data_IF_392693636171
#
_entry.id   IF_392693636171
#
_cell.length_a   1.000
_cell.length_b   1.000
_cell.length_c   1.000
_cell.angle_alpha   90.00
_cell.angle_beta   90.00
_cell.angle_gamma   90.00
#
_symmetry.space_group_name_H-M   'P 1'
#
loop_
_entity.id
_entity.type
_entity.pdbx_description
1 polymer ?
#
# COMPACT_ATOMS: atom_id res chain seq x y z
N UNK A 1 12.23 15.78 -26.51
CA UNK A 1 12.43 14.62 -25.39
C UNK A 1 12.81 13.14 -26.10
N UNK A 2 13.76 12.32 -25.38
CA UNK A 2 14.38 11.14 -26.50
C UNK A 2 13.57 9.49 -26.35
N UNK A 3 12.86 8.85 -26.91
CA UNK A 3 12.39 7.77 -26.44
C UNK A 3 13.55 6.79 -25.97
N UNK A 4 12.75 6.15 -25.96
CA UNK A 4 13.91 4.67 -25.29
C UNK A 4 14.03 3.53 -25.23
N UNK A 5 13.73 2.57 -25.90
CA UNK A 5 13.27 1.58 -25.98
C UNK A 5 14.44 0.06 -25.87
N UNK A 6 14.18 -0.47 -24.97
CA UNK A 6 15.11 -1.82 -23.89
C UNK A 6 14.45 -2.76 -23.47
N UNK A 7 14.90 -4.08 -23.69
CA UNK A 7 14.36 -5.47 -23.47
C UNK A 7 14.79 -5.73 -21.82
N UNK A 8 13.68 -5.84 -20.87
CA UNK A 8 14.09 -5.15 -19.58
C UNK A 8 15.16 -6.97 -18.95
N UNK A 9 15.98 -6.69 -18.62
CA UNK A 9 17.56 -7.64 -18.58
C UNK A 9 17.78 -7.24 -16.50
N UNK A 10 18.67 -8.08 -16.06
CA UNK A 10 18.71 -7.50 -14.64
C UNK A 10 19.92 -6.63 -14.57
N UNK A 11 20.76 -6.36 -15.92
CA UNK A 11 21.26 -5.30 -16.54
C UNK A 11 20.61 -3.81 -16.27
N UNK A 12 19.86 -3.96 -16.88
CA UNK A 12 18.68 -2.48 -17.12
C UNK A 12 17.90 -2.69 -15.92
N UNK A 13 17.57 -3.04 -14.84
CA UNK A 13 17.26 -2.98 -13.33
C UNK A 13 16.44 -1.65 -13.06
N UNK A 14 17.37 -0.59 -13.39
CA UNK A 14 17.74 0.79 -12.79
C UNK A 14 16.68 1.21 -14.07
N UNK A 15 17.14 0.77 -15.55
CA UNK A 15 15.61 1.64 -16.54
C UNK A 15 14.56 1.02 -16.31
N UNK A 16 14.21 0.11 -15.98
CA UNK A 16 13.22 -0.80 -15.54
C UNK A 16 12.60 -0.13 -14.66
N UNK A 17 12.87 -0.27 -13.61
CA UNK A 17 12.24 0.89 -12.51
C UNK A 17 12.04 2.12 -12.43
N UNK A 18 12.47 2.86 -13.56
CA UNK A 18 12.33 4.27 -13.34
C UNK A 18 11.18 4.37 -14.74
N UNK A 19 10.88 3.05 -15.86
CA UNK A 19 9.79 3.35 -16.73
C UNK A 19 8.39 3.06 -15.86
N UNK A 20 8.23 2.16 -15.05
CA UNK A 20 7.18 1.97 -13.69
C UNK A 20 7.05 3.35 -13.19
N UNK A 21 7.83 4.11 -12.82
CA UNK A 21 7.77 5.08 -12.02
C UNK A 21 7.03 6.14 -13.08
N UNK A 22 6.93 5.96 -14.25
CA UNK A 22 5.87 6.90 -14.93
C UNK A 22 4.78 6.43 -14.95
N UNK A 23 4.37 5.38 -13.96
CA UNK A 23 2.60 5.86 -13.79
C UNK A 23 2.28 6.35 -12.68
N UNK A 24 1.85 7.17 -11.94
CA UNK A 24 1.85 7.47 -11.23
C UNK A 24 0.92 6.78 -9.47
N UNK A 25 1.13 6.80 -8.74
CA UNK A 25 0.08 6.06 -8.18
C UNK A 25 -0.53 6.83 -6.65
N UNK A 26 -1.27 6.37 -6.18
CA UNK A 26 -1.47 6.83 -4.99
C UNK A 26 -0.59 6.14 -3.84
N UNK A 27 -0.68 6.27 -2.50
CA UNK A 27 0.10 6.21 -1.23
C UNK A 27 -0.72 5.45 -0.67
N UNK A 28 -0.33 4.06 -0.29
CA UNK A 28 -1.13 3.36 0.45
C UNK A 28 -0.23 2.88 1.84
N UNK A 29 -0.83 2.77 3.74
CA UNK A 29 -0.23 1.87 4.15
C UNK A 29 -1.43 0.91 4.67
N UNK A 30 -0.71 -0.18 4.17
CA UNK A 30 -1.30 -1.94 4.76
C UNK A 30 -1.24 -1.77 5.91
N UNK A 31 -1.70 -2.54 7.26
CA UNK A 31 -1.96 -2.71 8.64
C UNK A 31 -2.50 -4.10 8.66
N UNK A 32 -1.99 -5.10 9.65
CA UNK A 32 -2.29 -6.18 9.87
C UNK A 32 -1.44 -5.86 11.68
N UNK A 33 -2.50 -6.75 12.52
CA UNK A 33 -1.70 -7.46 13.62
C UNK A 33 -1.34 -8.61 13.92
N UNK A 34 -0.18 -8.80 14.93
CA UNK A 34 0.18 -9.92 14.75
C UNK A 34 0.44 -10.13 16.26
N UNK A 35 1.03 -11.64 17.39
CA UNK A 35 1.19 -11.72 18.07
C UNK A 35 2.06 -10.86 19.21
N UNK A 36 2.86 -10.47 18.05
CA UNK A 36 4.10 -9.32 18.57
C UNK A 36 3.64 -7.58 18.63
N UNK A 37 2.34 -7.96 17.72
CA UNK A 37 1.73 -6.13 18.17
C UNK A 37 1.35 -6.00 16.38
N UNK A 38 1.25 -4.75 16.57
CA UNK A 38 0.94 -4.39 15.07
C UNK A 38 1.99 -4.16 13.89
N UNK A 39 1.46 -4.37 12.65
CA UNK A 39 2.90 -4.40 12.01
C UNK A 39 1.68 -3.96 10.42
N UNK A 40 2.80 -2.65 9.98
CA UNK A 40 2.27 -1.79 8.65
C UNK A 40 3.41 -1.82 7.31
N UNK A 41 2.52 -1.96 6.38
CA UNK A 41 3.79 -1.75 5.02
C UNK A 41 3.23 -0.60 4.14
N UNK A 42 3.78 0.33 3.87
CA UNK A 42 3.65 1.79 2.71
C UNK A 42 3.59 0.86 1.75
N UNK A 43 2.97 0.68 0.64
CA UNK A 43 2.25 0.25 -0.79
C UNK A 43 2.01 1.35 -1.80
N UNK A 44 2.22 1.39 -2.56
CA UNK A 44 2.08 1.86 -4.02
C UNK A 44 1.51 0.94 -5.35
N UNK A 45 1.67 -0.44 -4.93
CA UNK A 45 0.71 -1.35 -6.18
C UNK A 45 -0.18 -1.53 -6.03
N UNK A 46 -1.24 -1.15 -4.89
CA UNK A 46 -2.82 -1.23 -4.47
C UNK A 46 -3.86 -0.80 -6.01
N UNK A 47 -4.52 -2.16 -6.47
CA UNK A 47 -4.87 -1.64 -6.96
C UNK A 47 -6.97 -2.49 -6.84
N UNK A 48 -8.22 -1.59 -7.24
CA UNK A 48 -9.22 -2.55 -7.41
C UNK A 48 -9.01 -3.26 -8.97
N UNK A 49 -10.19 -4.63 -8.09
CA UNK A 49 -10.11 -5.68 -8.76
C UNK A 49 -11.28 -5.95 -9.29
N UNK A 50 -12.42 -6.24 -8.11
CA UNK A 50 -13.76 -6.39 -8.54
C UNK A 50 -14.78 -5.41 -7.93
N UNK A 51 -15.84 -5.19 -8.17
CA UNK A 51 -16.90 -4.71 -7.27
C UNK A 51 -18.01 -5.38 -7.13
N UNK A 52 -18.22 -6.65 -8.01
CA UNK A 52 -19.11 -7.93 -7.17
C UNK A 52 -18.08 -9.54 -6.99
N UNK A 53 -17.75 -10.02 -6.67
CA UNK A 53 -17.74 -9.74 -4.84
C UNK A 53 -16.26 -8.49 -4.64
N UNK A 54 -16.29 -7.42 -3.79
CA UNK A 54 -15.76 -6.44 -3.75
C UNK A 54 -14.03 -6.75 -3.43
N UNK A 55 -13.62 -6.90 -4.32
CA UNK A 55 -12.19 -7.08 -4.37
C UNK A 55 -10.82 -6.25 -4.66
N UNK A 56 -10.02 -5.98 -4.11
CA UNK A 56 -8.87 -5.53 -3.96
C UNK A 56 -7.28 -6.08 -4.11
N UNK A 57 -6.36 -5.78 -4.35
CA UNK A 57 -5.24 -5.82 -4.38
C UNK A 57 -4.16 -5.56 -4.47
N UNK A 58 -3.12 -5.96 -3.88
CA UNK A 58 -1.93 -4.98 -3.55
C UNK A 58 -0.26 -6.29 -3.67
N UNK A 59 0.31 -5.93 -3.51
CA UNK A 59 1.85 -6.87 -3.92
C UNK A 59 2.86 -6.61 -2.80
N UNK A 60 3.57 -7.58 -2.32
CA UNK A 60 4.35 -7.66 -0.70
C UNK A 60 5.52 -8.22 -1.55
N UNK A 61 6.73 -7.65 -1.29
CA UNK A 61 7.84 -8.11 -1.77
C UNK A 61 8.20 -9.21 -1.09
N UNK A 62 8.79 -10.35 -1.30
CA UNK A 62 9.90 -11.19 -1.20
C UNK A 62 10.64 -11.11 -0.13
N UNK A 63 11.64 -10.29 0.03
CA UNK A 63 12.14 -10.06 0.73
C UNK A 63 12.16 -8.60 1.93
N UNK A 64 11.02 -8.33 1.83
CA UNK A 64 10.25 -7.42 3.02
C UNK A 64 10.42 -8.16 4.19
N UNK A 65 11.07 -7.11 5.31
CA UNK A 65 11.26 -7.47 6.85
C UNK A 65 9.81 -7.63 7.68
N UNK A 66 8.81 -7.86 7.00
CA UNK A 66 7.33 -7.44 6.93
C UNK A 66 6.22 -8.84 6.33
N UNK A 67 7.24 -9.41 5.82
CA UNK A 67 7.26 -10.73 4.82
C UNK A 67 6.39 -11.97 5.84
N UNK A 68 6.60 -12.24 6.68
CA UNK A 68 5.89 -13.08 7.46
C UNK A 68 4.41 -12.52 8.48
N UNK A 69 4.50 -11.71 8.35
CA UNK A 69 3.53 -10.82 8.76
C UNK A 69 2.47 -10.44 8.14
N UNK A 70 2.24 -10.34 6.86
CA UNK A 70 1.21 -10.48 5.68
C UNK A 70 1.05 -11.61 5.50
N UNK A 71 2.24 -12.39 4.97
CA UNK A 71 1.94 -13.10 4.48
C UNK A 71 1.11 -14.55 5.36
N UNK A 72 1.11 -14.82 6.70
CA UNK A 72 0.28 -15.30 7.33
C UNK A 72 -1.14 -14.52 7.84
N UNK A 73 -1.28 -13.57 7.50
CA UNK A 73 -2.63 -12.79 8.20
C UNK A 73 -4.02 -13.59 7.53
N UNK A 74 -5.06 -13.37 8.14
CA UNK A 74 -5.75 -13.83 7.31
C UNK A 74 -6.90 -12.36 7.51
N UNK A 75 -6.45 -11.49 8.03
CA UNK A 75 -7.24 -9.86 8.04
C UNK A 75 -6.49 -8.63 7.92
N UNK A 76 -6.75 -7.90 7.08
CA UNK A 76 -5.59 -6.33 6.81
C UNK A 76 -6.13 -5.30 6.98
N UNK A 77 -5.56 -4.28 6.85
CA UNK A 77 -6.56 -2.93 6.49
C UNK A 77 -5.89 -2.13 5.82
N UNK A 78 -6.51 -1.68 4.20
CA UNK A 78 -5.63 -0.79 3.55
C UNK A 78 -5.96 0.37 3.47
N UNK A 79 -5.09 1.50 4.32
CA UNK A 79 -5.09 2.80 3.99
C UNK A 79 -4.74 3.75 3.01
N UNK A 80 -5.85 4.35 1.91
CA UNK A 80 -4.73 5.37 1.23
C UNK A 80 -4.70 6.37 2.11
N UNK A 81 -3.49 7.18 1.76
CA UNK A 81 -2.99 8.31 2.28
C UNK A 81 -3.74 9.59 1.97
N UNK A 82 -3.43 10.53 2.77
CA UNK A 82 -3.80 12.10 2.15
C UNK A 82 -2.64 12.51 1.93
N UNK A 83 -2.42 14.21 1.08
CA UNK A 83 -1.31 14.49 0.73
C UNK A 83 0.05 14.63 2.37
N UNK A 84 -0.80 15.29 3.21
CA UNK A 84 -0.46 16.02 4.16
C UNK A 84 0.16 14.74 5.38
N UNK A 85 -0.52 13.23 5.14
CA UNK A 85 0.63 12.25 5.80
C UNK A 85 1.39 11.61 4.72
N UNK A 86 2.27 12.33 4.01
CA UNK A 86 3.55 11.64 3.74
C UNK A 86 4.23 11.44 4.57
N UNK A 87 4.79 12.14 5.49
CA UNK A 87 5.76 11.73 6.72
C UNK A 87 5.50 10.38 7.66
N UNK A 88 4.01 10.20 7.75
CA UNK A 88 3.41 8.95 8.18
C UNK A 88 3.85 7.81 7.31
N UNK A 89 3.95 8.18 5.92
CA UNK A 89 4.12 6.75 4.81
C UNK A 89 5.51 6.81 4.53
N UNK A 90 6.55 7.67 4.86
CA UNK A 90 7.81 7.62 4.85
C UNK A 90 8.30 6.38 5.85
N UNK A 91 7.98 7.09 7.46
CA UNK A 91 8.21 6.04 8.33
C UNK A 91 7.78 4.54 8.63
N UNK A 92 6.35 4.51 7.81
CA UNK A 92 6.12 3.23 8.05
C UNK A 92 6.79 2.74 6.60
N UNK A 93 7.27 3.08 5.69
CA UNK A 93 8.14 2.65 4.41
C UNK A 93 9.53 1.94 5.52
N UNK A 94 10.15 2.95 6.34
CA UNK A 94 11.08 2.67 6.69
C UNK A 94 11.17 1.56 8.11
N UNK A 95 10.30 1.60 8.43
CA UNK A 95 10.04 1.15 9.71
C UNK A 95 8.92 0.76 10.24
N UNK A 96 8.36 -0.28 9.71
CA UNK A 96 6.87 -1.20 10.04
C UNK A 96 6.01 -1.39 11.42
N UNK A 97 7.32 -1.61 12.17
CA UNK A 97 6.96 -1.80 13.55
C UNK A 97 6.67 -0.65 14.56
N UNK A 98 7.24 0.22 14.35
CA UNK A 98 7.06 1.80 15.02
C UNK A 98 5.78 2.43 15.20
N UNK A 99 5.07 2.33 15.39
CA UNK A 99 3.40 3.07 15.39
C UNK A 99 3.28 4.26 16.40
N UNK A 100 4.22 4.59 17.24
CA UNK A 100 4.82 5.70 18.09
C UNK A 100 4.12 7.48 17.47
N UNK A 101 4.80 7.40 16.47
CA UNK A 101 4.31 8.40 15.46
C UNK A 101 2.65 8.51 14.69
N UNK A 102 2.61 7.82 14.66
CA UNK A 102 0.97 8.10 14.33
C UNK A 102 -0.36 7.61 15.36
N UNK A 103 -1.37 8.34 15.20
CA UNK A 103 -2.46 8.20 16.15
C UNK A 103 -3.65 7.00 15.11
N UNK A 104 -3.86 5.83 16.11
CA UNK A 104 -4.32 4.99 15.67
C UNK A 104 -5.34 3.94 16.74
N UNK A 105 -6.04 3.09 16.49
CA UNK A 105 -6.81 2.23 16.91
C UNK A 105 -7.39 1.14 17.01
N UNK A 106 -7.42 0.20 17.57
CA UNK A 106 -7.60 -1.53 17.00
C UNK A 106 -9.11 -1.25 17.03
N UNK A 107 -9.30 -2.14 16.09
CA UNK A 107 -10.63 -2.51 15.74
C UNK A 107 -11.41 -3.98 16.04
N UNK A 108 -12.82 -4.30 15.96
CA UNK A 108 -12.90 -5.43 16.88
C UNK A 108 -12.46 -7.04 16.36
N UNK A 109 -12.02 -7.02 15.06
CA UNK A 109 -10.46 -8.15 14.48
C UNK A 109 -9.06 -7.62 14.65
N UNK A 110 -9.01 -6.92 15.39
CA UNK A 110 -7.62 -6.32 16.40
C UNK A 110 -6.82 -5.40 15.12
N UNK A 111 -7.67 -4.94 13.68
CA UNK A 111 -6.53 -4.52 12.76
C UNK A 111 -6.36 -3.20 13.17
N UNK A 112 -4.74 -2.44 12.97
CA UNK A 112 -4.87 -1.31 13.25
C UNK A 112 -5.46 -0.56 12.44
N UNK A 113 -5.96 0.55 12.95
CA UNK A 113 -6.86 1.74 11.86
C UNK A 113 -5.99 2.84 11.80
N UNK A 114 -5.37 3.63 11.37
CA UNK A 114 -4.83 4.73 11.11
C UNK A 114 -5.77 5.86 11.36
N UNK A 115 -5.53 7.13 11.70
CA UNK A 115 -6.43 7.91 11.47
C UNK A 115 -6.39 8.63 10.21
N UNK A 116 -7.25 9.69 9.74
CA UNK A 116 -6.92 10.78 8.77
C UNK A 116 -6.46 10.16 7.41
N UNK A 117 -6.95 9.23 7.24
CA UNK A 117 -6.78 8.29 5.64
C UNK A 117 -7.32 8.65 4.98
N UNK A 118 -8.15 9.08 4.00
CA UNK A 118 -9.02 9.50 2.96
C UNK A 118 -9.73 8.31 2.63
N UNK A 119 -9.47 6.83 2.82
CA UNK A 119 -10.27 6.23 2.62
C UNK A 119 -8.92 4.49 3.35
N UNK A 120 -10.16 3.59 3.88
CA UNK A 120 -9.85 2.53 4.37
C UNK A 120 -10.54 1.63 4.02
N UNK A 121 -10.00 0.35 3.73
CA UNK A 121 -10.76 -0.97 3.01
C UNK A 121 -10.58 -1.67 3.90
N UNK A 122 -11.31 -2.24 5.01
CA UNK A 122 -10.76 -3.64 5.85
C UNK A 122 -10.91 -5.01 5.44
N UNK A 123 -10.26 -5.82 4.59
CA UNK A 123 -10.16 -6.76 4.17
C UNK A 123 -10.15 -8.12 4.74
N UNK A 124 -10.94 -9.02 4.11
CA UNK A 124 -9.98 -10.53 4.41
C UNK A 124 -9.26 -10.78 3.34
N UNK A 125 -8.36 -11.48 3.41
CA UNK A 125 -7.47 -12.45 2.39
C UNK A 125 -8.37 -13.14 2.32
N UNK A 126 -8.66 -13.20 0.40
CA UNK A 126 -9.66 -13.92 -0.44
C UNK A 126 -8.51 -14.87 -1.21
N UNK A 127 -7.11 -14.29 -1.50
CA UNK A 127 -6.30 -15.27 -2.03
C UNK A 127 -4.42 -14.81 -2.10
N UNK A 128 -4.01 -15.75 -2.38
CA UNK A 128 -2.67 -15.22 -2.52
C UNK A 128 -2.14 -15.98 -4.12
N UNK A 129 -0.88 -15.07 -4.72
CA UNK A 129 -0.64 -15.56 -5.78
C UNK A 129 1.07 -15.41 -6.09
N UNK A 130 2.11 -15.98 -6.38
CA UNK A 130 3.25 -15.67 -6.52
C UNK A 130 3.17 -15.35 -7.78
N UNK A 131 4.20 -13.99 -7.83
CA UNK A 131 4.52 -13.05 -9.23
C UNK A 131 5.75 -12.55 -9.17
N UNK A 132 6.95 -13.69 -9.25
CA UNK A 132 8.01 -13.69 -9.62
C UNK A 132 8.66 -13.09 -8.09
N UNK A 133 9.74 -11.74 -7.79
CA UNK A 133 10.10 -11.26 -6.27
C UNK A 133 9.32 -11.14 -5.62
N UNK A 134 7.74 -10.66 -5.82
CA UNK A 134 6.49 -10.64 -5.12
C UNK A 134 5.41 -11.78 -4.90
N UNK A 135 4.38 -11.47 -3.82
CA UNK A 135 3.62 -12.22 -3.84
C UNK A 135 2.08 -11.33 -3.82
N UNK A 136 1.34 -11.45 -4.58
CA UNK A 136 0.28 -10.49 -5.07
C UNK A 136 -1.50 -10.98 -3.83
N UNK A 137 -1.34 -9.99 -3.39
CA UNK A 137 -2.68 -10.48 -2.18
C UNK A 137 -3.74 -9.63 -2.62
N UNK A 138 -4.90 -10.78 -2.60
CA UNK A 138 -6.29 -10.53 -2.69
C UNK A 138 -6.84 -10.12 -1.83
N UNK A 139 -7.53 -9.03 -1.78
CA UNK A 139 -8.43 -9.19 0.02
C UNK A 139 -10.22 -8.63 -0.91
N UNK A 140 -10.48 -9.35 0.19
CA UNK A 140 -12.14 -9.02 0.38
C UNK A 140 -12.54 -7.92 0.77
N UNK A 141 -13.10 -6.94 0.74
CA UNK A 141 -13.20 -5.83 1.48
C UNK A 141 -14.65 -6.15 2.43
N UNK A 142 -14.98 -5.89 3.27
CA UNK A 142 -15.40 -6.28 4.21
C UNK A 142 -16.44 -4.87 4.66
N UNK A 143 -15.55 -3.94 5.07
CA UNK A 143 -15.86 -2.81 5.82
C UNK A 143 -15.20 -1.31 4.83
N UNK A 144 -15.65 -0.41 5.12
CA UNK A 144 -15.25 0.52 3.54
C UNK A 144 -15.58 2.21 4.81
N UNK A 145 -14.30 2.93 4.53
CA UNK A 145 -14.89 4.69 4.96
C UNK A 145 -14.21 5.41 3.95
N UNK A 146 -14.51 6.30 3.89
CA UNK A 146 -13.69 7.64 3.19
C UNK A 146 -14.55 8.84 3.48
N UNK A 147 -13.52 9.92 2.89
CA UNK A 147 -13.63 11.27 2.93
C UNK A 147 -12.98 11.89 2.23
N UNK A 148 -13.59 13.65 1.67
CA UNK A 148 -12.55 14.47 1.01
C UNK A 148 -11.34 14.62 1.05
N UNK A 149 -10.35 15.01 0.61
CA UNK A 149 -9.79 15.36 1.11
C UNK A 149 -8.42 15.59 -0.68
N UNK A 150 -7.28 15.69 -0.45
CA UNK A 150 -5.83 15.35 -1.73
C UNK A 150 -5.22 14.00 -1.14
N UNK A 151 -4.95 13.46 -2.34
CA UNK A 151 -4.63 12.24 -1.94
C UNK A 151 -3.16 12.59 -2.28
N UNK A 152 -2.19 11.60 -1.15
CA UNK A 152 -0.75 11.41 -1.49
C UNK A 152 -0.66 10.64 -2.63
N UNK A 153 0.10 11.63 -3.38
CA UNK A 153 0.51 10.75 -5.26
C UNK A 153 2.54 10.49 -5.02
N UNK A 154 2.32 9.16 -5.40
CA UNK A 154 3.76 9.06 -5.59
C UNK A 154 4.05 8.75 -7.20
N UNK A 155 5.46 9.26 -7.50
CA UNK A 155 5.72 9.29 -9.46
C UNK A 155 7.33 9.68 -9.33
N UNK A 156 7.78 8.31 -10.27
CA UNK A 156 9.13 8.75 -10.36
C UNK A 156 10.11 8.83 -8.91
N UNK A 157 10.38 8.26 -7.82
CA UNK A 157 10.48 8.61 -6.83
C UNK A 157 10.20 9.83 -5.88
N UNK A 158 9.31 10.80 -6.37
CA UNK A 158 8.82 11.72 -5.52
C UNK A 158 7.49 11.97 -5.43
N UNK A 159 7.46 12.52 -3.81
CA UNK A 159 6.13 12.46 -3.53
C UNK A 159 5.19 13.79 -4.16
N UNK A 160 3.97 13.88 -4.32
CA UNK A 160 2.82 15.56 -4.49
C UNK A 160 2.18 14.92 -4.00
N UNK A 161 0.83 15.93 -4.89
CA UNK A 161 -0.47 15.66 -4.47
C UNK A 161 -1.30 16.14 -5.86
N UNK A 162 -2.26 16.29 -5.43
CA UNK A 162 -3.46 16.50 -6.85
C UNK A 162 -3.28 17.56 -6.88
N UNK A 163 -3.10 18.69 -7.87
CA UNK A 163 -4.02 20.19 -8.25
C UNK A 163 -5.44 19.98 -8.13
N UNK A 164 -6.09 21.37 -7.30
CA UNK A 164 -7.10 21.93 -7.47
C UNK A 164 -7.90 22.25 -8.90
N UNK A 165 -8.69 21.42 -9.07
CA UNK A 165 -9.32 22.14 -10.11
C UNK A 165 -9.91 23.34 -9.81
N UNK A 166 -9.69 24.50 -10.44
CA UNK A 166 -10.63 25.80 -10.55
C UNK A 166 -11.79 25.81 -11.40
#
# INVERSE_FOLDING_TARGET
MTEKTFTPTPNQSIAFREALGCFGTGVTVITTNTAQGPRAITVNSFSSVSLDPPLVLWCLANDSNRFDAFHACTHYAIHVMAQEQQDQALRFARDGLDFSHAEWLSDPDGRPHLADCLARFDCHLHSRHEAGDHLILVGEVKKVMYRTGKGLIFKRGQFGGFADFL
#
